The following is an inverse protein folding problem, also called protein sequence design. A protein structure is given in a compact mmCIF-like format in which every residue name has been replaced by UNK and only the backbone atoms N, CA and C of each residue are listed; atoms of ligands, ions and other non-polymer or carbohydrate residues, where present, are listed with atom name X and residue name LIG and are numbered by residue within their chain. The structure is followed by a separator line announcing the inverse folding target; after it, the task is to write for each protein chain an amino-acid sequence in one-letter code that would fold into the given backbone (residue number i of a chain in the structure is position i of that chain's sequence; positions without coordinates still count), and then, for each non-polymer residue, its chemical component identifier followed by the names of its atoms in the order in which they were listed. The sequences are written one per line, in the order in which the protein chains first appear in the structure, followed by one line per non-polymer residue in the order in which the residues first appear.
data_IF_957373086171
#
_entry.id   IF_957373086171
#
_cell.length_a   1.000
_cell.length_b   1.000
_cell.length_c   1.000
_cell.angle_alpha   90.00
_cell.angle_beta   90.00
_cell.angle_gamma   90.00
#
_symmetry.space_group_name_H-M   'P 1'
#
loop_
_entity.id
_entity.type
_entity.pdbx_description
1 polymer ?
#
# COMPACT_ATOMS: atom_id res chain seq x y z
N UNK A 1 9.96 21.64 26.42
CA UNK A 1 9.99 20.32 26.98
C UNK A 1 9.52 19.42 25.77
N UNK A 2 10.78 18.99 25.57
CA UNK A 2 10.65 17.86 24.45
C UNK A 2 9.87 16.65 24.88
N UNK A 3 8.86 16.31 24.74
CA UNK A 3 8.22 14.95 24.95
C UNK A 3 8.98 14.13 24.63
N UNK A 4 9.06 12.65 25.02
CA UNK A 4 9.56 11.36 24.69
C UNK A 4 9.67 10.91 23.33
N UNK A 5 9.91 11.15 22.62
CA UNK A 5 9.68 10.36 21.37
C UNK A 5 9.08 9.31 21.24
N UNK A 6 7.97 8.99 20.62
CA UNK A 6 7.97 7.64 20.76
C UNK A 6 7.95 6.64 19.17
N UNK A 7 8.12 5.81 18.83
CA UNK A 7 7.84 4.99 17.58
C UNK A 7 7.45 3.67 17.68
N UNK A 8 6.56 3.09 17.04
CA UNK A 8 6.24 2.26 16.36
C UNK A 8 6.66 0.39 16.19
N UNK A 9 6.67 -0.21 16.00
CA UNK A 9 7.19 -1.63 15.72
C UNK A 9 6.20 -2.55 15.37
N UNK A 10 6.45 -3.19 13.76
CA UNK A 10 5.52 -3.80 13.30
C UNK A 10 6.81 -4.64 12.63
N UNK A 11 6.90 -5.88 12.61
CA UNK A 11 7.54 -6.68 11.42
C UNK A 11 7.12 -7.77 10.82
N UNK A 12 7.96 -8.65 10.13
CA UNK A 12 7.35 -9.28 9.23
C UNK A 12 6.47 -10.78 9.98
N UNK A 13 5.76 -11.80 9.25
CA UNK A 13 4.97 -12.86 9.94
C UNK A 13 5.91 -14.23 10.10
N UNK A 14 7.29 -13.73 9.56
CA UNK A 14 8.30 -14.78 9.79
C UNK A 14 9.26 -14.79 10.70
N UNK A 15 9.62 -14.41 12.43
CA UNK A 15 10.26 -14.30 13.15
C UNK A 15 11.49 -13.92 12.76
N UNK A 16 12.20 -15.57 12.08
CA UNK A 16 13.57 -15.36 12.39
C UNK A 16 14.40 -14.44 11.01
N UNK A 17 13.36 -14.19 10.43
CA UNK A 17 14.06 -13.31 9.28
C UNK A 17 14.45 -11.80 9.75
N UNK A 18 14.08 -11.24 10.64
CA UNK A 18 13.84 -10.29 11.49
C UNK A 18 14.51 -10.10 12.79
N UNK A 19 14.53 -10.69 13.70
CA UNK A 19 14.73 -10.79 14.65
C UNK A 19 16.06 -10.07 15.36
N UNK A 20 17.33 -10.15 14.54
CA UNK A 20 18.47 -9.74 15.00
C UNK A 20 17.93 -8.30 14.25
N UNK A 21 17.49 -7.76 13.19
CA UNK A 21 17.09 -6.21 13.36
C UNK A 21 16.42 -5.98 13.90
N UNK A 22 15.58 -6.51 14.73
CA UNK A 22 14.76 -6.21 16.16
C UNK A 22 15.65 -5.65 17.25
N UNK A 23 16.54 -6.36 17.62
CA UNK A 23 17.75 -6.04 18.36
C UNK A 23 18.63 -4.70 17.84
N UNK A 24 18.65 -4.39 16.56
CA UNK A 24 19.69 -3.54 16.41
C UNK A 24 18.32 -2.00 15.97
N UNK A 25 16.81 -2.42 16.15
CA UNK A 25 16.13 -1.19 16.13
C UNK A 25 16.29 -0.80 17.78
N UNK A 26 16.19 -1.81 18.70
CA UNK A 26 16.24 -1.52 19.96
C UNK A 26 17.28 -0.43 20.15
N UNK A 27 18.51 -1.32 19.92
CA UNK A 27 19.68 0.13 19.82
C UNK A 27 19.64 1.28 19.53
N UNK A 28 19.22 1.26 18.59
CA UNK A 28 19.22 3.03 17.98
C UNK A 28 18.15 3.64 18.27
N UNK A 29 17.23 3.38 18.75
CA UNK A 29 15.67 3.90 19.36
C UNK A 29 16.72 4.19 20.42
N UNK A 30 17.36 3.44 21.23
CA UNK A 30 17.77 3.86 22.68
C UNK A 30 18.76 4.70 22.21
N UNK A 31 19.86 4.86 21.55
CA UNK A 31 20.90 5.97 21.30
C UNK A 31 20.64 7.15 21.30
N UNK A 32 19.33 7.61 20.41
CA UNK A 32 18.48 8.80 19.80
C UNK A 32 17.41 9.23 20.92
N UNK A 33 17.41 7.96 21.49
CA UNK A 33 16.65 8.75 23.03
C UNK A 33 15.33 8.60 22.52
N UNK A 34 14.71 7.29 21.65
CA UNK A 34 13.37 7.06 21.41
C UNK A 34 12.63 5.65 22.21
N UNK A 35 11.25 5.45 22.57
CA UNK A 35 10.82 4.69 23.12
C UNK A 35 10.36 4.25 21.77
N UNK A 36 10.57 2.66 21.74
CA UNK A 36 10.17 1.65 20.68
C UNK A 36 8.59 1.11 21.85
N UNK A 37 7.75 0.82 20.74
CA UNK A 37 6.18 0.01 21.68
C UNK A 37 5.90 -0.80 20.26
N UNK A 38 5.26 -1.39 20.83
CA UNK A 38 5.00 -3.05 20.23
C UNK A 38 3.41 -3.51 20.71
N UNK A 39 2.73 -4.50 20.23
CA UNK A 39 1.42 -5.09 21.31
C UNK A 39 2.36 -6.10 21.68
N UNK A 40 2.31 -6.79 22.51
CA UNK A 40 2.48 -7.96 23.47
C UNK A 40 2.85 -9.46 22.48
N UNK A 41 2.16 -9.30 21.39
CA UNK A 41 2.20 -10.66 20.60
C UNK A 41 3.41 -10.27 19.80
N UNK A 42 3.27 -9.12 19.29
CA UNK A 42 4.88 -8.49 18.20
C UNK A 42 6.11 -9.13 19.09
N UNK A 43 6.11 -8.42 20.23
CA UNK A 43 7.72 -8.66 20.95
C UNK A 43 7.39 -10.29 21.13
N UNK A 44 6.75 -11.00 21.41
CA UNK A 44 6.47 -12.07 22.22
C UNK A 44 7.29 -13.41 20.55
N UNK A 45 6.98 -12.25 19.48
CA UNK A 45 7.67 -13.29 18.15
C UNK A 45 9.55 -13.19 18.24
N UNK A 46 9.69 -12.24 18.66
CA UNK A 46 11.20 -12.34 18.58
C UNK A 46 11.82 -12.37 20.21
N UNK A 47 11.59 -13.12 21.13
CA UNK A 47 11.80 -13.08 22.60
C UNK A 47 12.59 -12.22 23.28
N UNK A 48 14.13 -12.51 23.20
CA UNK A 48 14.95 -11.85 23.97
C UNK A 48 15.57 -10.39 23.24
N UNK A 49 15.94 -10.52 22.22
CA UNK A 49 15.48 -9.47 21.27
C UNK A 49 14.65 -8.30 21.04
N UNK A 50 13.32 -8.94 21.43
CA UNK A 50 12.62 -8.17 21.75
C UNK A 50 12.09 -7.22 22.71
N UNK A 51 13.26 -7.41 23.83
CA UNK A 51 13.60 -6.58 25.08
C UNK A 51 14.28 -5.09 24.95
N UNK A 52 13.51 -4.19 25.72
CA UNK A 52 13.09 -2.70 25.35
C UNK A 52 12.43 -2.17 24.22
N UNK A 53 11.81 -3.24 23.87
CA UNK A 53 10.11 -2.47 23.74
C UNK A 53 9.25 -2.38 24.19
N UNK A 54 8.35 -1.69 24.64
CA UNK A 54 7.55 -1.61 25.65
C UNK A 54 6.04 -2.15 25.17
N UNK A 55 5.20 -3.08 25.90
CA UNK A 55 4.11 -3.71 25.51
C UNK A 55 2.87 -3.02 25.66
N UNK A 56 2.07 -2.49 24.17
CA UNK A 56 0.77 -1.62 24.17
C UNK A 56 -0.13 -2.86 24.13
N UNK A 57 -1.75 -2.31 24.95
CA UNK A 57 -2.48 -3.04 23.97
C UNK A 57 -3.19 -2.40 22.69
N UNK A 58 -2.86 -3.09 21.83
CA UNK A 58 -3.09 -2.60 20.70
C UNK A 58 -1.77 -1.19 20.38
N UNK A 59 -1.74 -1.07 18.94
CA UNK A 59 -1.16 0.17 18.20
C UNK A 59 -1.17 1.28 18.45
N UNK A 60 -0.48 2.21 18.83
CA UNK A 60 -1.41 3.43 19.61
C UNK A 60 -1.83 4.09 18.11
N UNK A 61 -2.24 5.21 17.86
CA UNK A 61 -2.69 5.88 17.35
C UNK A 61 -2.14 6.82 16.42
N UNK A 62 -1.10 7.54 17.70
CA UNK A 62 -0.03 8.67 17.48
C UNK A 62 0.99 8.71 17.92
N UNK A 63 2.06 8.14 16.85
CA UNK A 63 3.34 7.94 17.16
C UNK A 63 4.25 8.93 16.54
N UNK A 64 5.48 9.21 16.78
CA UNK A 64 6.25 10.35 15.86
C UNK A 64 6.70 9.18 14.69
N UNK A 65 7.18 8.07 14.82
CA UNK A 65 7.06 7.11 13.63
C UNK A 65 6.94 6.03 13.76
N UNK A 66 6.46 5.34 12.45
CA UNK A 66 6.51 3.40 12.76
C UNK A 66 7.35 2.92 11.92
N UNK A 67 8.36 1.90 12.77
CA UNK A 67 9.51 1.16 11.82
C UNK A 67 8.88 0.22 11.71
N UNK A 68 8.81 -0.05 10.47
CA UNK A 68 8.75 -1.86 9.67
C UNK A 68 9.98 -2.66 9.16
N UNK A 69 10.06 -3.73 10.06
CA UNK A 69 10.69 -4.32 9.69
C UNK A 69 9.97 -5.95 8.77
N UNK A 70 10.09 -5.76 7.37
CA UNK A 70 9.03 -6.30 6.82
C UNK A 70 9.41 -6.29 4.92
N UNK A 71 8.32 -6.19 4.43
CA UNK A 71 8.10 -6.41 2.95
C UNK A 71 7.03 -5.58 2.56
N UNK A 72 6.93 -4.78 1.08
CA UNK A 72 5.80 -4.35 1.16
C UNK A 72 4.43 -4.28 1.90
N UNK A 73 3.80 -5.62 2.00
CA UNK A 73 2.84 -5.86 2.56
C UNK A 73 2.61 -5.73 4.03
N UNK A 74 3.85 -5.90 4.70
CA UNK A 74 4.03 -5.50 6.36
C UNK A 74 3.83 -3.53 6.35
N UNK A 75 4.58 -3.20 5.54
CA UNK A 75 4.57 -1.73 4.99
C UNK A 75 3.33 -0.96 4.48
N UNK A 76 2.32 -1.74 3.66
CA UNK A 76 1.33 -1.14 3.39
C UNK A 76 0.27 -1.89 4.55
N UNK A 77 0.44 -2.24 5.32
CA UNK A 77 0.07 -3.09 6.77
C UNK A 77 -0.33 -1.53 7.41
N UNK A 78 1.06 -1.43 7.94
CA UNK A 78 1.69 -0.23 8.82
C UNK A 78 0.77 1.41 8.18
N UNK A 79 0.90 1.57 6.77
CA UNK A 79 0.00 2.37 6.04
C UNK A 79 -1.39 2.88 5.97
N UNK A 80 -1.67 1.56 6.52
CA UNK A 80 -3.55 1.56 6.63
C UNK A 80 -3.42 1.94 7.96
N UNK A 81 -3.04 1.38 8.56
CA UNK A 81 -2.92 1.23 10.18
C UNK A 81 -3.26 2.89 10.63
N UNK A 82 -2.00 3.66 9.85
CA UNK A 82 -1.52 4.90 10.36
C UNK A 82 -2.34 6.06 8.97
N UNK A 83 -3.64 5.89 8.51
CA UNK A 83 -3.87 6.20 7.31
C UNK A 83 -4.88 7.74 8.38
N UNK A 84 -4.51 8.61 7.84
CA UNK A 84 -4.91 9.88 8.14
C UNK A 84 -4.44 10.71 9.57
N UNK A 85 -3.64 9.81 9.73
CA UNK A 85 -2.90 10.13 11.53
C UNK A 85 -1.52 11.11 11.18
N UNK A 86 -1.15 11.13 9.75
CA UNK A 86 -0.38 11.57 9.97
C UNK A 86 1.72 11.19 10.26
N UNK A 87 1.32 10.26 10.50
CA UNK A 87 2.62 9.06 11.22
C UNK A 87 3.49 8.68 10.06
N UNK A 88 4.51 9.19 10.19
CA UNK A 88 5.01 8.38 9.19
C UNK A 88 5.74 7.27 9.12
N UNK A 89 5.84 6.63 8.40
CA UNK A 89 6.01 4.88 8.20
C UNK A 89 7.70 4.67 7.57
N UNK A 90 8.36 4.31 8.62
CA UNK A 90 9.96 3.83 7.64
C UNK A 90 9.56 2.37 7.24
N UNK A 91 10.32 1.70 6.13
CA UNK A 91 10.26 0.34 6.08
C UNK A 91 11.58 0.01 5.96
N UNK A 92 12.23 -1.17 6.51
CA UNK A 92 13.50 -1.78 5.91
C UNK A 92 12.86 -2.80 5.15
N UNK A 93 13.39 -3.07 4.41
CA UNK A 93 12.80 -4.13 3.23
C UNK A 93 13.70 -5.77 4.00
N UNK A 94 12.45 -6.48 4.02
CA UNK A 94 12.78 -7.77 4.67
C UNK A 94 11.99 -9.00 3.19
N UNK A 95 11.43 -8.74 2.85
CA UNK A 95 10.40 -9.35 1.71
C UNK A 95 11.26 -9.25 -0.02
N UNK A 96 10.63 -9.80 -0.87
CA UNK A 96 11.51 -9.90 -1.78
C UNK A 96 11.60 -8.58 -2.71
N UNK A 97 10.51 -7.77 -2.73
CA UNK A 97 10.42 -6.97 -3.69
C UNK A 97 10.71 -5.22 -3.36
N UNK A 98 10.45 -5.10 -2.22
CA UNK A 98 11.16 -3.84 -1.46
C UNK A 98 10.67 -2.20 -1.94
N UNK A 99 9.65 -2.16 -3.05
CA UNK A 99 9.49 -0.77 -3.28
C UNK A 99 8.65 0.37 -2.24
N UNK A 100 8.13 0.01 -1.50
CA UNK A 100 7.96 1.30 -0.58
C UNK A 100 8.84 1.40 0.58
N UNK A 101 9.99 0.17 1.07
CA UNK A 101 10.80 0.33 2.23
C UNK A 101 12.08 1.59 1.84
N UNK A 102 12.54 2.06 3.04
CA UNK A 102 13.15 3.13 2.74
C UNK A 102 14.65 2.46 2.59
N UNK A 103 15.28 1.49 2.99
CA UNK A 103 16.23 0.87 2.98
C UNK A 103 16.38 -1.05 3.01
N UNK A 104 17.32 -1.05 2.27
CA UNK A 104 17.31 -2.97 2.09
C UNK A 104 17.76 -3.35 3.15
N UNK A 105 17.86 -4.76 3.62
CA UNK A 105 18.29 -5.23 4.52
C UNK A 105 20.17 -5.22 5.20
N UNK A 106 20.66 -5.36 4.27
CA UNK A 106 22.28 -4.98 4.19
C UNK A 106 22.55 -3.72 4.76
N UNK A 107 21.63 -2.20 4.97
CA UNK A 107 21.71 -0.86 5.02
C UNK A 107 21.33 -0.78 6.43
N UNK A 108 20.39 -1.78 7.01
CA UNK A 108 19.17 -1.74 7.92
C UNK A 108 19.60 -0.76 9.44
N UNK A 109 20.68 -1.37 9.89
CA UNK A 109 21.42 -0.86 11.21
C UNK A 109 21.83 1.01 10.90
N UNK A 110 22.02 1.17 9.83
CA UNK A 110 22.59 2.51 9.28
C UNK A 110 21.34 3.46 9.27
N UNK A 111 20.55 2.46 8.48
CA UNK A 111 18.77 3.33 8.05
C UNK A 111 18.30 3.50 9.28
N UNK A 112 18.16 2.46 9.69
CA UNK A 112 17.14 2.83 11.36
C UNK A 112 17.92 4.02 12.34
N UNK A 113 19.40 4.04 12.13
CA UNK A 113 20.50 5.26 12.50
C UNK A 113 19.61 6.15 12.40
N UNK A 114 20.23 6.77 11.46
CA UNK A 114 19.65 8.03 10.19
C UNK A 114 17.83 8.36 10.52
N UNK A 115 16.99 7.29 10.92
CA UNK A 115 15.27 7.49 11.07
C UNK A 115 15.33 8.34 12.24
N UNK A 116 16.25 7.54 13.19
CA UNK A 116 15.71 8.30 14.47
C UNK A 116 16.39 9.01 14.76
N UNK A 117 17.62 9.50 14.32
CA UNK A 117 18.60 10.98 14.16
C UNK A 117 17.57 12.30 13.41
N UNK A 118 16.40 11.72 12.53
CA UNK A 118 15.40 12.43 11.92
C UNK A 118 15.63 13.00 10.79
N UNK A 119 16.67 12.01 10.24
CA UNK A 119 17.33 12.40 8.66
C UNK A 119 16.14 12.05 7.67
N UNK A 120 15.25 11.65 8.37
CA UNK A 120 13.99 10.82 7.23
C UNK A 120 12.95 12.03 6.72
N UNK A 121 12.72 12.02 5.44
CA UNK A 121 11.81 13.13 4.66
C UNK A 121 10.69 12.30 4.64
N UNK A 122 9.38 12.75 4.69
CA UNK A 122 8.37 12.25 4.24
C UNK A 122 7.81 12.49 2.56
N UNK A 123 7.02 11.57 2.31
CA UNK A 123 6.19 11.40 0.97
C UNK A 123 4.75 10.94 1.29
N UNK A 124 3.78 12.14 1.17
CA UNK A 124 2.57 11.63 1.24
C UNK A 124 1.93 10.88 0.05
N UNK A 125 0.99 10.06 0.55
CA UNK A 125 0.50 8.93 -0.69
C UNK A 125 -1.09 9.15 -0.50
N UNK A 126 -1.57 9.10 -1.71
CA UNK A 126 -3.11 8.76 -2.08
C UNK A 126 -3.23 7.67 -1.50
N UNK A 127 -4.53 7.51 -1.64
CA UNK A 127 -5.98 6.33 -1.62
C UNK A 127 -6.74 6.30 -2.58
N UNK A 128 -7.07 5.54 -3.01
CA UNK A 128 -8.63 5.32 -3.81
C UNK A 128 -10.12 4.90 -2.91
N UNK A 129 -10.63 5.86 -2.80
CA UNK A 129 -12.15 5.67 -1.60
C UNK A 129 -13.04 4.98 -2.81
N UNK A 130 -13.89 3.59 -1.96
CA UNK A 130 -14.79 3.48 -2.74
C UNK A 130 -15.74 3.24 -1.58
N UNK A 131 -17.11 3.39 -1.73
CA UNK A 131 -17.99 2.90 -0.65
C UNK A 131 -18.82 1.43 -0.85
N UNK A 132 -18.89 0.42 -0.26
CA UNK A 132 -19.07 -1.05 -0.32
C UNK A 132 -19.71 -1.48 0.51
N UNK A 133 -21.16 -2.06 1.06
CA UNK A 133 -22.46 -2.42 1.59
C UNK A 133 -22.65 -1.33 2.80
N UNK A 134 -22.41 0.02 1.91
CA UNK A 134 -22.80 1.00 3.09
C UNK A 134 -21.46 1.87 3.74
N UNK A 135 -20.35 1.28 3.90
CA UNK A 135 -18.86 1.25 4.15
C UNK A 135 -17.68 2.17 3.13
N UNK A 136 -17.57 3.31 3.96
CA UNK A 136 -16.41 3.98 2.91
C UNK A 136 -14.47 3.17 3.21
N UNK A 137 -14.03 2.91 2.61
CA UNK A 137 -13.67 1.93 2.44
C UNK A 137 -12.02 2.59 2.08
N UNK A 138 -11.12 2.71 2.03
CA UNK A 138 -9.70 3.48 1.20
C UNK A 138 -8.91 2.24 0.84
N UNK A 139 -7.98 1.63 -0.30
CA UNK A 139 -7.19 1.43 -1.44
C UNK A 139 -5.87 2.62 -1.31
N UNK A 140 -5.22 1.34 -0.27
CA UNK A 140 -3.35 2.06 -0.39
C UNK A 140 -2.97 1.56 -1.94
N UNK A 141 -2.97 0.75 -2.34
CA UNK A 141 -2.75 0.04 -4.02
C UNK A 141 -4.03 0.33 -4.28
N UNK A 142 -4.73 -0.76 -4.75
CA UNK A 142 -5.83 -0.66 -5.84
C UNK A 142 -7.17 -1.21 -4.96
N UNK A 143 -8.06 -0.69 -5.63
CA UNK A 143 -9.89 -1.38 -6.16
C UNK A 143 -9.49 -2.26 -6.97
N UNK A 144 -9.88 -3.66 -6.90
CA UNK A 144 -10.28 -4.13 -7.97
C UNK A 144 -11.59 -5.06 -8.02
N UNK A 145 -12.47 -5.17 -9.54
CA UNK A 145 -13.41 -5.60 -9.46
C UNK A 145 -13.22 -7.66 -10.29
N UNK A 146 -13.20 -8.04 -9.95
CA UNK A 146 -12.73 -8.99 -10.16
C UNK A 146 -13.89 -10.43 -10.64
N UNK A 147 -14.48 -10.89 -11.44
CA UNK A 147 -14.87 -12.06 -12.02
C UNK A 147 -14.65 -13.43 -10.89
N UNK A 148 -15.97 -13.86 -10.29
CA UNK A 148 -15.94 -14.96 -9.23
C UNK A 148 -15.58 -16.23 -9.79
N UNK A 149 -14.41 -16.80 -8.46
CA UNK A 149 -14.12 -18.24 -9.53
C UNK A 149 -15.05 -19.08 -9.89
N UNK A 150 -14.71 -19.76 -11.03
CA UNK A 150 -15.68 -20.60 -11.67
C UNK A 150 -16.80 -19.48 -12.27
N UNK A 151 -17.19 -18.60 -12.22
CA UNK A 151 -18.64 -17.35 -12.65
C UNK A 151 -18.01 -16.82 -14.13
N UNK A 152 -19.08 -16.89 -14.87
CA UNK A 152 -18.63 -15.92 -16.18
C UNK A 152 -17.60 -15.34 -16.28
N UNK A 153 -17.39 -14.65 -17.68
CA UNK A 153 -16.90 -13.55 -17.67
C UNK A 153 -17.61 -12.32 -17.29
N UNK A 154 -17.07 -11.66 -16.68
CA UNK A 154 -17.38 -10.17 -16.10
C UNK A 154 -17.62 -9.22 -17.54
N UNK A 155 -18.68 -8.55 -17.24
CA UNK A 155 -19.08 -7.72 -18.42
C UNK A 155 -19.22 -6.13 -17.54
N UNK A 156 -18.29 -5.40 -17.78
CA UNK A 156 -17.75 -4.22 -16.96
C UNK A 156 -18.22 -3.19 -17.26
N UNK A 157 -19.32 -2.11 -17.58
CA UNK A 157 -19.29 -0.77 -17.52
C UNK A 157 -18.29 0.06 -16.43
N UNK A 158 -17.66 0.94 -17.54
CA UNK A 158 -16.69 2.63 -16.92
C UNK A 158 -17.20 3.56 -17.53
N UNK A 159 -17.72 4.79 -16.27
CA UNK A 159 -18.01 5.75 -16.44
C UNK A 159 -16.84 6.56 -15.90
N UNK A 160 -15.85 7.57 -16.26
CA UNK A 160 -15.10 8.80 -15.88
C UNK A 160 -15.57 10.18 -16.09
N UNK A 161 -15.31 11.13 -14.92
CA UNK A 161 -16.26 12.26 -15.01
C UNK A 161 -17.75 12.08 -15.38
N UNK A 162 -18.69 11.18 -15.19
CA UNK A 162 -19.96 11.25 -15.91
C UNK A 162 -20.18 10.51 -17.22
N UNK A 163 -18.99 10.61 -18.16
CA UNK A 163 -18.84 10.16 -19.06
C UNK A 163 -18.91 8.90 -19.40
N UNK A 164 -19.75 8.07 -19.92
CA UNK A 164 -19.31 6.65 -20.39
C UNK A 164 -17.87 6.50 -21.59
N UNK A 165 -17.38 6.06 -21.02
CA UNK A 165 -15.80 5.49 -21.40
C UNK A 165 -15.88 4.57 -22.38
N UNK A 166 -16.24 3.08 -21.71
CA UNK A 166 -16.62 1.73 -21.98
C UNK A 166 -16.87 0.85 -21.31
N UNK A 167 -16.97 -0.65 -22.21
CA UNK A 167 -17.49 -1.75 -21.77
C UNK A 167 -17.52 -2.32 -22.45
N UNK A 168 -16.23 -3.64 -20.90
CA UNK A 168 -15.43 -4.64 -21.39
C UNK A 168 -15.81 -5.81 -20.57
N UNK A 169 -15.57 -7.20 -21.67
CA UNK A 169 -16.01 -8.53 -21.15
C UNK A 169 -14.42 -8.67 -20.82
N UNK A 170 -14.28 -9.33 -19.39
CA UNK A 170 -12.75 -9.39 -18.83
C UNK A 170 -12.92 -10.38 -17.60
N UNK A 171 -11.50 -10.41 -16.96
CA UNK A 171 -11.45 -11.36 -16.08
C UNK A 171 -11.78 -10.21 -14.76
N UNK A 172 -11.25 -9.16 -14.79
CA UNK A 172 -11.87 -8.04 -14.13
C UNK A 172 -11.15 -6.34 -14.36
N UNK A 173 -10.86 -5.39 -13.31
CA UNK A 173 -10.91 -4.39 -13.76
C UNK A 173 -9.98 -3.94 -12.75
N UNK A 174 -8.77 -2.94 -12.52
CA UNK A 174 -8.10 -3.10 -11.37
C UNK A 174 -8.08 -1.09 -11.44
N UNK A 175 -8.02 -0.41 -10.47
CA UNK A 175 -8.03 1.17 -9.99
C UNK A 175 -7.30 0.94 -9.46
N UNK A 176 -6.14 1.47 -9.65
CA UNK A 176 -4.37 1.86 -8.71
C UNK A 176 -4.03 3.06 -8.75
N UNK A 177 -3.87 3.38 -7.39
CA UNK A 177 -3.36 4.48 -6.75
C UNK A 177 -1.38 4.54 -7.72
N UNK A 178 -0.75 5.64 -7.61
CA UNK A 178 0.91 5.40 -7.65
C UNK A 178 1.59 4.23 -7.32
N UNK A 179 1.16 3.99 -5.79
CA UNK A 179 1.70 3.31 -5.14
C UNK A 179 1.37 1.56 -5.57
N UNK A 180 0.29 1.38 -5.94
CA UNK A 180 -0.75 0.16 -6.56
C UNK A 180 -0.34 0.14 -7.26
N UNK A 181 0.78 1.39 -8.48
CA UNK A 181 0.52 0.76 -9.35
C UNK A 181 1.48 0.00 -10.40
N UNK A 182 2.53 -0.57 -9.44
CA UNK A 182 3.55 -1.04 -9.47
C UNK A 182 3.35 -2.43 -8.64
N UNK A 183 2.25 -3.07 -8.61
CA UNK A 183 1.21 -4.19 -8.11
C UNK A 183 0.59 -4.66 -9.06
N UNK A 184 -0.76 -4.92 -8.81
CA UNK A 184 -1.34 -6.14 -9.54
C UNK A 184 -2.22 -5.44 -10.82
N UNK A 185 -1.47 -4.10 -10.17
CA UNK A 185 -2.05 -3.18 -12.33
C UNK A 185 -1.19 -3.03 -13.06
N UNK A 186 0.48 -3.74 -12.44
CA UNK A 186 1.59 -4.08 -13.05
C UNK A 186 1.25 -5.48 -13.97
N UNK A 187 0.86 -6.23 -13.72
CA UNK A 187 0.60 -7.44 -13.71
C UNK A 187 -0.61 -7.59 -14.85
N UNK A 188 -0.97 -6.30 -15.03
CA UNK A 188 -2.13 -6.35 -15.98
C UNK A 188 -1.87 -5.37 -17.28
N UNK A 189 -0.17 -4.93 -17.19
CA UNK A 189 0.18 -4.01 -18.00
C UNK A 189 -0.19 -2.53 -18.09
N UNK A 190 -1.05 -2.72 -16.92
CA UNK A 190 -1.17 -1.00 -16.81
C UNK A 190 0.68 0.16 -16.41
N UNK A 191 -0.28 0.96 -16.55
CA UNK A 191 0.80 2.21 -16.28
C UNK A 191 1.87 2.40 -15.17
N UNK A 192 3.39 2.63 -15.32
CA UNK A 192 3.55 2.28 -13.87
C UNK A 192 3.40 4.27 -13.23
N UNK A 193 2.78 4.29 -12.49
CA UNK A 193 2.83 5.99 -11.75
C UNK A 193 3.61 6.19 -10.92
N UNK A 194 4.54 7.52 -10.84
CA UNK A 194 5.60 7.98 -9.76
C UNK A 194 4.76 8.21 -8.75
N UNK A 195 5.33 8.17 -7.44
CA UNK A 195 4.17 8.42 -6.24
C UNK A 195 4.14 9.97 -6.13
N UNK A 196 4.52 10.87 -6.94
CA UNK A 196 3.81 12.08 -6.73
C UNK A 196 3.03 12.58 -7.89
N UNK A 197 2.78 11.23 -8.60
CA UNK A 197 1.50 11.33 -9.69
C UNK A 197 0.18 12.30 -8.91
N UNK A 198 -0.79 12.62 -9.29
CA UNK A 198 -2.15 13.24 -8.54
C UNK A 198 -2.81 12.46 -9.67
N UNK A 199 -3.45 11.41 -9.61
CA UNK A 199 -4.06 10.58 -10.20
C UNK A 199 -4.08 9.23 -10.16
N UNK A 200 -4.62 8.12 -11.02
CA UNK A 200 -4.55 6.81 -10.29
C UNK A 200 -4.40 6.00 -12.34
N UNK A 201 -4.63 4.87 -12.00
CA UNK A 201 -4.46 3.79 -13.26
C UNK A 201 -5.71 3.27 -12.86
N UNK A 202 -6.02 3.09 -14.19
CA UNK A 202 -7.22 1.86 -14.96
C UNK A 202 -6.80 0.88 -15.60
N UNK A 203 -6.75 -0.37 -15.49
CA UNK A 203 -6.65 -1.59 -16.42
C UNK A 203 -6.97 -2.51 -15.72
N UNK A 204 -7.01 -3.51 -17.11
CA UNK A 204 -8.07 -4.78 -17.05
C UNK A 204 -7.35 -5.80 -16.71
N UNK A 205 -8.25 -7.05 -16.03
CA UNK A 205 -7.75 -8.47 -16.03
C UNK A 205 -8.31 -9.28 -17.61
N UNK A 206 -7.00 -9.71 -18.04
CA UNK A 206 -7.61 -10.50 -19.09
C UNK A 206 -9.11 -10.19 -20.11
N UNK A 207 -8.66 -8.83 -20.89
CA UNK A 207 -9.81 -8.12 -21.29
C UNK A 207 -9.90 -9.08 -22.51
N UNK A 208 -11.52 -9.82 -22.94
CA UNK A 208 -11.37 -10.17 -24.27
C UNK A 208 -12.26 -9.05 -25.33
N UNK A 209 -11.03 -8.23 -25.78
CA UNK A 209 -11.29 -7.37 -26.93
C UNK A 209 -10.01 -6.72 -27.09
N UNK A 210 -9.43 -6.46 -28.21
CA UNK A 210 -7.94 -5.94 -28.65
C UNK A 210 -7.98 -4.21 -28.45
N UNK A 211 -9.75 -3.94 -28.29
CA UNK A 211 -9.20 -1.84 -27.96
C UNK A 211 -9.04 -1.55 -26.76
N UNK A 212 -8.98 -3.14 -25.53
CA UNK A 212 -8.91 -2.20 -23.97
C UNK A 212 -7.74 -1.81 -24.03
N UNK A 213 -7.71 -0.31 -23.34
CA UNK A 213 -6.22 0.37 -22.96
C UNK A 213 -6.09 0.58 -21.41
N UNK A 214 -5.45 0.53 -20.90
CA UNK A 214 -5.11 1.49 -19.59
C UNK A 214 -4.86 2.88 -19.42
N UNK A 215 -6.03 3.25 -18.99
CA UNK A 215 -6.34 4.52 -18.41
C UNK A 215 -5.04 5.51 -17.23
N UNK A 216 -4.56 6.30 -17.77
CA UNK A 216 -4.45 7.39 -16.20
C UNK A 216 -5.53 8.43 -15.93
N UNK A 217 -6.21 8.59 -15.19
CA UNK A 217 -7.49 9.15 -14.77
C UNK A 217 -6.93 10.17 -13.46
N UNK A 218 -7.61 11.71 -13.89
CA UNK A 218 -7.16 12.88 -13.41
C UNK A 218 -8.07 12.66 -11.82
N UNK A 219 -7.03 12.89 -10.66
CA UNK A 219 -7.70 13.59 -9.24
C UNK A 219 -9.15 13.37 -9.23
N UNK A 220 -9.73 14.29 -9.58
CA UNK A 220 -10.92 14.96 -9.91
C UNK A 220 -11.90 14.23 -10.40
N UNK A 221 -11.59 13.37 -10.89
CA UNK A 221 -12.44 13.03 -12.10
C UNK A 221 -12.74 11.08 -11.41
N UNK A 222 -14.15 11.19 -11.12
CA UNK A 222 -15.18 10.14 -10.29
C UNK A 222 -14.72 8.32 -11.48
N UNK A 223 -14.54 7.55 -11.04
CA UNK A 223 -14.67 6.50 -11.85
C UNK A 223 -15.79 5.59 -11.39
N UNK A 224 -17.01 5.75 -12.25
CA UNK A 224 -18.25 4.49 -11.60
C UNK A 224 -17.99 3.49 -12.60
N UNK A 225 -18.24 2.27 -11.73
CA UNK A 225 -17.61 0.81 -12.23
C UNK A 225 -19.04 0.13 -12.08
N UNK A 226 -19.45 -0.26 -12.99
CA UNK A 226 -20.95 -1.11 -13.15
C UNK A 226 -20.92 -2.68 -13.67
N UNK A 227 -21.71 -3.40 -12.95
CA UNK A 227 -21.59 -5.08 -13.22
C UNK A 227 -22.78 -5.09 -14.43
N UNK A 228 -22.27 -4.89 -15.83
CA UNK A 228 -23.53 -4.80 -16.67
C UNK A 228 -24.27 -6.32 -17.26
N UNK A 229 -22.76 -7.28 -16.78
CA UNK A 229 -22.92 -8.55 -16.95
C UNK A 229 -24.36 -9.47 -16.27
N UNK A 230 -24.86 -10.02 -17.31
CA UNK A 230 -25.94 -11.22 -16.74
C UNK A 230 -26.16 -11.30 -15.01
N UNK A 231 -25.99 -12.50 -14.48
CA UNK A 231 -26.59 -12.90 -13.20
C UNK A 231 -25.40 -13.09 -12.40
N UNK A 232 -24.31 -13.05 -12.69
CA UNK A 232 -22.98 -13.03 -11.56
C UNK A 232 -22.67 -12.03 -11.37
N UNK A 233 -22.90 -12.16 -10.13
CA UNK A 233 -22.00 -10.88 -9.28
C UNK A 233 -20.49 -10.71 -9.39
N UNK A 234 -19.66 -9.47 -8.86
CA UNK A 234 -18.15 -9.36 -9.37
C UNK A 234 -17.88 -9.35 -7.44
N UNK A 235 -16.75 -9.83 -7.62
CA UNK A 235 -16.16 -9.39 -6.08
C UNK A 235 -15.49 -8.22 -5.92
N UNK A 236 -15.69 -7.59 -5.12
CA UNK A 236 -14.60 -6.30 -4.87
C UNK A 236 -13.70 -6.30 -3.85
N UNK A 237 -12.60 -6.37 -4.51
CA UNK A 237 -11.42 -6.43 -3.69
C UNK A 237 -10.40 -5.25 -3.38
N UNK A 238 -10.05 -5.14 -2.61
CA UNK A 238 -8.95 -3.65 -1.67
C UNK A 238 -7.90 -4.28 -1.22
N UNK A 239 -6.58 -3.93 -1.45
CA UNK A 239 -5.37 -4.28 -1.20
C UNK A 239 -5.12 -5.71 -1.02
N UNK A 240 -5.78 -6.64 -2.18
CA UNK A 240 -5.99 -7.85 -1.58
C UNK A 240 -6.67 -8.52 -0.68
N UNK A 241 -7.52 -7.96 -0.27
CA UNK A 241 -8.96 -8.35 0.51
C UNK A 241 -10.16 -8.13 -0.21
N UNK A 242 -11.09 -9.18 -0.33
CA UNK A 242 -12.19 -9.49 -0.43
C UNK A 242 -13.17 -8.69 0.77
N UNK A 243 -14.19 -7.48 0.30
CA UNK A 243 -14.28 -6.38 0.90
C UNK A 243 -16.36 -6.43 1.10
N UNK A 244 -16.35 -7.19 -0.18
CA UNK A 244 -18.20 -7.08 -0.49
C UNK A 244 -18.42 -7.96 -2.27
N UNK A 245 -19.42 -7.00 -2.67
CA UNK A 245 -19.56 -7.63 -4.14
C UNK A 245 -20.12 -6.55 -4.96
N UNK A 246 -20.07 -6.48 -5.97
CA UNK A 246 -20.81 -5.48 -7.21
C UNK A 246 -21.81 -6.26 -7.63
N UNK A 247 -23.42 -6.46 -6.96
CA UNK A 247 -24.17 -7.03 -8.09
C UNK A 247 -24.54 -6.64 -9.97
N UNK A 248 -25.06 -7.71 -10.18
CA UNK A 248 -25.62 -7.41 -11.65
C UNK A 248 -26.46 -5.82 -11.41
N UNK A 249 -26.23 -5.12 -12.50
CA UNK A 249 -26.80 -4.52 -12.57
C UNK A 249 -26.61 -2.75 -11.53
N UNK A 250 -25.75 -3.03 -10.59
CA UNK A 250 -25.52 -2.07 -9.40
C UNK A 250 -24.29 -0.99 -10.44
N UNK A 251 -23.99 -0.57 -9.51
CA UNK A 251 -22.50 0.20 -9.92
C UNK A 251 -21.83 0.85 -8.60
N UNK A 252 -20.74 0.74 -8.52
CA UNK A 252 -19.87 1.49 -7.34
C UNK A 252 -18.91 2.56 -7.62
N UNK A 253 -18.40 3.76 -7.13
CA UNK A 253 -18.02 4.89 -7.47
C UNK A 253 -16.58 4.84 -6.95
N UNK A 254 -15.53 4.79 -7.49
CA UNK A 254 -14.76 5.02 -6.97
C UNK A 254 -13.44 6.17 -7.21
N UNK A 255 -13.24 7.07 -6.16
CA UNK A 255 -12.33 8.23 -6.08
C UNK A 255 -11.46 8.55 -5.55
N UNK A 256 -10.45 8.94 -6.13
CA UNK A 256 -8.55 9.73 -5.56
C UNK A 256 -9.10 10.58 -3.88
N UNK A 257 -8.29 10.27 -3.23
CA UNK A 257 -8.21 10.96 -2.14
C UNK A 257 -6.54 11.15 -1.70
N UNK A 258 -6.32 12.89 -1.56
CA UNK A 258 -4.66 13.14 -1.55
C UNK A 258 -4.66 13.15 -0.10
N UNK A 259 -3.15 12.72 0.27
CA UNK A 259 -2.20 13.03 1.59
C UNK A 259 -3.20 12.29 2.89
N UNK A 260 -3.56 10.59 2.17
CA UNK A 260 -4.11 10.07 2.87
C UNK A 260 -2.92 9.30 4.36
N UNK A 261 -1.77 8.38 4.04
CA UNK A 261 -0.49 8.39 4.21
C UNK A 261 0.68 9.14 4.12
N UNK A 262 1.64 8.42 5.05
CA UNK A 262 2.72 8.95 5.18
C UNK A 262 3.69 8.21 4.47
N UNK A 263 4.57 8.12 3.76
CA UNK A 263 5.65 7.35 3.80
C UNK A 263 7.20 7.64 3.99
N UNK A 264 7.84 7.30 5.11
CA UNK A 264 9.31 8.30 5.42
C UNK A 264 10.55 7.33 4.34
N UNK A 265 11.56 8.22 4.00
CA UNK A 265 12.30 7.94 2.69
C UNK A 265 13.63 8.72 3.40
N UNK A 266 14.86 7.97 3.37
CA UNK A 266 15.91 8.60 3.27
C UNK A 266 16.61 9.53 2.37
N UNK A 267 17.58 10.61 2.68
CA UNK A 267 17.40 11.71 1.42
C UNK A 267 18.17 10.64 0.46
N UNK A 268 17.94 11.08 -1.07
CA UNK A 268 18.81 10.12 -2.12
C UNK A 268 18.02 8.87 -2.33
N UNK A 269 16.78 8.46 -1.91
CA UNK A 269 16.05 7.67 -2.03
C UNK A 269 15.27 8.06 -3.27
N UNK A 270 15.54 7.35 -4.60
CA UNK A 270 14.59 7.87 -5.48
C UNK A 270 13.33 6.77 -6.23
N UNK A 271 12.05 7.47 -6.46
CA UNK A 271 11.55 5.94 -7.12
C UNK A 271 12.05 5.38 -8.53
N UNK A 272 12.56 6.66 -9.20
CA UNK A 272 13.15 6.01 -10.59
C UNK A 272 14.40 5.26 -10.50
N UNK A 273 15.08 5.21 -9.31
CA UNK A 273 16.20 4.37 -9.01
C UNK A 273 15.50 3.06 -8.18
N UNK A 274 14.81 3.16 -7.65
CA UNK A 274 13.85 1.41 -7.21
C UNK A 274 13.65 0.74 -8.52
N UNK A 275 13.07 1.75 -9.54
CA UNK A 275 12.15 1.11 -10.67
C UNK A 275 13.28 0.17 -12.06
N UNK A 276 14.42 1.07 -11.86
CA UNK A 276 15.65 0.30 -12.34
C UNK A 276 16.41 -0.43 -11.87
N UNK A 277 16.70 -0.68 -10.22
CA UNK A 277 17.28 -1.57 -9.81
C UNK A 277 16.46 -2.83 -9.65
N UNK A 278 14.51 -2.72 -9.59
CA UNK A 278 14.35 -4.29 -9.40
C UNK A 278 13.55 -4.81 -11.31
N UNK A 279 13.46 -3.36 -11.92
CA UNK A 279 13.08 -4.26 -13.16
C UNK A 279 14.35 -4.03 -14.13
N UNK A 280 15.52 -3.50 -13.98
CA UNK A 280 16.68 -3.05 -14.73
C UNK A 280 15.81 -1.93 -15.64
N UNK A 281 16.57 -1.95 -16.97
CA UNK A 281 16.63 -1.11 -17.70
C UNK A 281 14.90 -1.60 -18.40
N UNK A 282 13.89 -0.14 -18.44
CA UNK A 282 12.93 -0.87 -18.93
C UNK A 282 12.47 -0.96 -20.16
N UNK A 283 13.62 -0.34 -21.41
CA UNK A 283 13.67 -0.40 -22.61
C UNK A 283 15.22 -0.47 -22.88
N UNK A 284 15.45 -1.91 -23.33
CA UNK A 284 16.59 -1.79 -24.37
C UNK A 284 16.76 -2.34 -25.98
#
# INVERSE_FOLDING_TARGET
MSGERLAALITHGHPPTTTEAVALAVAAAREAGWRLVATAEEIAKHGEAGRGVDAVDGLPAQVDLCLVLGGDGSILYALRHFARSGVPVFGVNFGTVGFLAAVERDAAAEGMRRAFAGEAGTIDLPALRVEVDGESRLALNDVCFIRRPHGRVAELTYRIAGEEVGHVRCDGLVAATPVGSTGYNLANQGPILAWGVKGYAVSYIAPHTLTARALVVAPDDVLHVGNAGGRDPVDVVIDGEAVGTLQSGAALEVGFVDNVSRLAQLPGASFYRRISEKFGHLAV
#
